data_IF_418170831953
#
_entry.id   IF_418170831953
#
_cell.length_a   1.000
_cell.length_b   1.000
_cell.length_c   1.000
_cell.angle_alpha   90.00
_cell.angle_beta   90.00
_cell.angle_gamma   90.00
#
_symmetry.space_group_name_H-M   'P 1'
#
loop_
_entity.id
_entity.type
_entity.pdbx_description
1 polymer ?
#
# COMPACT_ATOMS: atom_id res chain seq x y z
N UNK A 1 13.49 -4.66 -62.29
CA UNK A 1 13.64 -6.09 -62.24
C UNK A 1 14.42 -6.04 -60.52
N UNK A 2 13.23 -6.37 -60.05
CA UNK A 2 13.29 -7.58 -58.75
C UNK A 2 14.58 -7.10 -57.95
N UNK A 3 13.92 -6.92 -56.43
CA UNK A 3 14.10 -7.75 -55.70
C UNK A 3 13.52 -7.01 -54.34
N UNK A 4 11.98 -7.61 -54.00
CA UNK A 4 11.74 -7.44 -52.62
C UNK A 4 12.29 -8.75 -51.43
N UNK A 5 12.80 -7.93 -50.82
CA UNK A 5 13.21 -8.35 -49.35
C UNK A 5 12.11 -7.94 -48.08
N UNK A 6 11.13 -8.63 -48.11
CA UNK A 6 10.49 -8.39 -46.89
C UNK A 6 10.76 -9.01 -45.03
N UNK A 7 11.53 -8.10 -44.36
CA UNK A 7 11.48 -8.05 -43.24
C UNK A 7 10.49 -8.21 -42.50
N UNK A 8 9.91 -10.36 -42.44
CA UNK A 8 8.94 -10.15 -41.61
C UNK A 8 9.64 -10.62 -39.96
N UNK A 9 9.68 -10.17 -39.18
CA UNK A 9 9.73 -10.51 -37.58
C UNK A 9 9.10 -11.31 -37.07
N UNK A 10 8.33 -12.46 -37.50
CA UNK A 10 8.05 -13.26 -36.50
C UNK A 10 8.80 -13.46 -35.55
N UNK A 11 8.20 -12.40 -34.29
CA UNK A 11 8.60 -12.83 -32.99
C UNK A 11 7.26 -13.03 -32.37
N UNK A 12 7.61 -14.23 -32.18
CA UNK A 12 6.78 -15.70 -31.85
C UNK A 12 6.59 -15.23 -30.05
N UNK A 13 5.60 -14.45 -29.34
CA UNK A 13 5.32 -14.90 -28.43
C UNK A 13 5.33 -15.81 -27.45
N UNK A 14 6.44 -15.73 -27.03
CA UNK A 14 6.75 -16.30 -25.63
C UNK A 14 5.92 -15.98 -24.69
N UNK A 15 5.07 -16.40 -23.72
CA UNK A 15 4.20 -16.44 -22.73
C UNK A 15 4.93 -16.27 -21.67
N UNK A 16 4.83 -15.10 -21.56
CA UNK A 16 5.35 -14.36 -20.23
C UNK A 16 5.28 -15.10 -19.07
N UNK A 17 6.80 -15.30 -18.41
CA UNK A 17 7.43 -15.80 -17.29
C UNK A 17 5.94 -14.63 -16.15
N UNK A 18 5.67 -14.02 -16.27
CA UNK A 18 4.86 -13.25 -15.81
C UNK A 18 3.62 -13.86 -15.11
N UNK A 19 3.19 -14.25 -16.72
CA UNK A 19 1.86 -14.87 -16.26
C UNK A 19 1.68 -16.18 -15.01
N UNK A 20 2.36 -16.82 -15.52
CA UNK A 20 2.44 -17.63 -14.21
C UNK A 20 2.90 -17.73 -13.10
N UNK A 21 3.41 -17.11 -12.73
CA UNK A 21 3.99 -16.52 -11.36
C UNK A 21 2.70 -15.64 -10.83
N UNK A 22 2.27 -14.62 -11.56
CA UNK A 22 0.94 -13.65 -11.49
C UNK A 22 0.25 -14.66 -11.23
N UNK A 23 -0.72 -16.06 -11.58
CA UNK A 23 -1.59 -16.89 -11.73
C UNK A 23 -1.60 -17.85 -10.35
N UNK A 24 0.08 -18.02 -10.14
CA UNK A 24 0.50 -18.63 -8.67
C UNK A 24 -0.24 -18.17 -7.43
N UNK A 25 0.39 -16.54 -7.50
CA UNK A 25 0.21 -15.40 -6.82
C UNK A 25 -1.31 -14.78 -6.43
N UNK A 26 -1.73 -15.52 -7.34
CA UNK A 26 -3.32 -15.36 -7.74
C UNK A 26 -4.27 -16.10 -6.76
N UNK A 27 -3.71 -17.34 -7.56
CA UNK A 27 -3.97 -18.89 -6.72
C UNK A 27 -3.87 -18.73 -5.19
N UNK A 28 -2.96 -18.52 -4.62
CA UNK A 28 -2.48 -18.26 -3.43
C UNK A 28 -3.19 -17.24 -2.53
N UNK A 29 -3.24 -15.99 -2.96
CA UNK A 29 -3.97 -14.96 -2.02
C UNK A 29 -5.69 -15.19 -2.00
N UNK A 30 -6.29 -15.98 -3.35
CA UNK A 30 -7.71 -16.21 -3.25
C UNK A 30 -7.75 -17.61 -2.46
N UNK A 31 -6.85 -18.58 -2.47
CA UNK A 31 -7.02 -19.42 -1.28
C UNK A 31 -7.06 -18.83 -0.14
N UNK A 32 -5.68 -18.23 0.45
CA UNK A 32 -5.91 -17.54 1.65
C UNK A 32 -6.61 -16.68 2.15
N UNK A 33 -7.38 -15.89 0.81
CA UNK A 33 -8.75 -15.05 1.55
C UNK A 33 -10.30 -16.04 1.57
N UNK A 34 -10.54 -17.23 0.57
CA UNK A 34 -11.60 -18.25 1.26
C UNK A 34 -11.04 -18.19 2.44
N UNK A 35 -10.15 -19.02 2.88
CA UNK A 35 -9.84 -19.58 4.21
C UNK A 35 -9.92 -18.27 5.29
N UNK A 36 -9.72 -17.25 5.27
CA UNK A 36 -10.25 -15.95 5.83
C UNK A 36 -11.65 -16.09 6.46
N UNK A 37 -12.10 -15.33 4.80
CA UNK A 37 -13.74 -15.80 5.32
C UNK A 37 -14.34 -16.42 5.69
N UNK A 38 -13.95 -18.09 5.93
CA UNK A 38 -14.43 -19.43 6.14
C UNK A 38 -13.94 -18.90 7.55
N UNK A 39 -13.04 -18.97 7.76
CA UNK A 39 -12.93 -18.59 9.48
C UNK A 39 -13.78 -16.96 10.22
N UNK A 40 -13.78 -15.87 9.58
CA UNK A 40 -14.58 -15.26 9.90
C UNK A 40 -16.05 -15.11 9.85
N UNK A 41 -16.76 -16.34 9.02
CA UNK A 41 -18.37 -16.50 9.41
C UNK A 41 -18.03 -17.31 10.01
N UNK A 42 -17.62 -18.41 10.28
CA UNK A 42 -18.08 -19.29 11.80
C UNK A 42 -17.83 -18.59 12.94
N UNK A 43 -17.00 -17.37 13.30
CA UNK A 43 -16.71 -16.83 14.57
C UNK A 43 -17.83 -16.37 15.37
N UNK A 44 -19.10 -16.67 15.17
CA UNK A 44 -20.21 -16.26 16.27
C UNK A 44 -21.12 -17.27 16.21
N UNK A 45 -20.77 -18.73 16.20
CA UNK A 45 -21.83 -20.10 16.78
C UNK A 45 -21.17 -20.53 17.24
N UNK A 46 -21.68 -21.52 18.51
CA UNK A 46 -21.00 -22.82 19.33
C UNK A 46 -20.81 -23.99 19.12
N UNK A 47 -21.19 -24.31 17.57
CA UNK A 47 -21.31 -25.09 16.81
C UNK A 47 -19.94 -24.65 15.40
N UNK A 48 -18.99 -23.69 15.50
CA UNK A 48 -18.10 -23.89 14.70
C UNK A 48 -16.81 -24.66 14.73
N UNK A 49 -16.25 -25.27 15.88
CA UNK A 49 -15.39 -25.97 16.17
C UNK A 49 -15.86 -27.19 15.50
N UNK A 50 -17.03 -27.56 15.67
CA UNK A 50 -17.68 -29.05 15.30
C UNK A 50 -17.44 -29.17 13.61
N UNK A 51 -18.30 -27.44 13.10
CA UNK A 51 -17.98 -27.75 11.66
C UNK A 51 -16.89 -27.89 10.98
N UNK A 52 -15.78 -26.96 11.91
CA UNK A 52 -14.22 -26.74 11.24
C UNK A 52 -13.85 -28.77 11.04
N UNK A 53 -14.16 -29.57 11.81
CA UNK A 53 -13.70 -30.60 12.53
C UNK A 53 -13.96 -31.72 10.89
N UNK A 54 -15.44 -31.44 11.17
CA UNK A 54 -16.26 -32.02 9.98
C UNK A 54 -16.17 -31.86 8.61
N UNK A 55 -16.07 -30.30 7.95
CA UNK A 55 -14.79 -29.88 6.92
C UNK A 55 -13.53 -30.42 6.36
N UNK A 56 -12.59 -30.52 7.76
CA UNK A 56 -11.10 -30.83 7.60
C UNK A 56 -11.25 -32.24 7.36
N UNK A 57 -12.36 -32.98 7.96
CA UNK A 57 -12.33 -34.65 8.16
C UNK A 57 -12.97 -34.92 6.41
N UNK A 58 -13.79 -34.28 5.77
CA UNK A 58 -14.22 -34.66 4.62
C UNK A 58 -13.12 -34.54 3.55
N UNK A 59 -12.54 -33.26 3.66
CA UNK A 59 -11.22 -32.99 2.96
C UNK A 59 -10.49 -34.06 2.86
N UNK A 60 -9.98 -34.48 3.77
CA UNK A 60 -9.10 -35.85 3.97
C UNK A 60 -9.51 -37.08 3.18
N UNK A 61 -10.90 -37.22 3.33
CA UNK A 61 -11.70 -38.14 2.78
C UNK A 61 -11.46 -37.82 1.66
N UNK A 62 -11.86 -37.11 1.00
CA UNK A 62 -11.86 -36.73 -0.27
C UNK A 62 -10.62 -36.86 -0.85
N UNK A 63 -9.53 -35.97 -0.69
CA UNK A 63 -7.95 -36.06 -1.06
C UNK A 63 -7.37 -37.99 -0.96
N UNK A 64 -7.68 -38.25 0.06
CA UNK A 64 -7.45 -39.56 0.09
C UNK A 64 -8.32 -40.46 -0.84
N UNK A 65 -9.35 -40.42 -0.82
CA UNK A 65 -10.27 -41.08 -2.01
C UNK A 65 -9.78 -41.11 -3.63
N UNK A 66 -9.25 -39.82 -3.84
CA UNK A 66 -8.65 -39.38 -5.30
C UNK A 66 -7.49 -39.85 -5.15
N UNK A 67 -6.48 -40.01 -4.39
CA UNK A 67 -5.24 -40.48 -4.52
C UNK A 67 -4.96 -41.88 -4.80
N UNK A 68 -6.22 -42.63 -3.95
CA UNK A 68 -6.25 -43.74 -4.36
C UNK A 68 -7.31 -44.39 -5.56
N UNK A 69 -7.59 -43.31 -6.51
CA UNK A 69 -8.06 -43.87 -7.62
C UNK A 69 -6.87 -43.24 -8.68
N UNK A 70 -6.03 -42.08 -8.42
CA UNK A 70 -5.19 -42.12 -9.26
C UNK A 70 -3.90 -43.33 -9.75
N UNK A 71 -3.85 -43.98 -7.92
CA UNK A 71 -3.19 -45.00 -7.89
C UNK A 71 -3.99 -46.42 -8.35
N UNK A 72 -5.30 -46.79 -8.60
CA UNK A 72 -5.67 -47.18 -9.48
C UNK A 72 -5.83 -46.96 -10.63
N UNK A 73 -5.41 -46.13 -11.53
CA UNK A 73 -5.72 -46.00 -12.51
C UNK A 73 -4.44 -45.85 -13.10
N UNK A 74 -3.20 -46.38 -12.19
CA UNK A 74 -1.89 -46.50 -12.89
C UNK A 74 -1.89 -48.07 -12.95
N UNK A 75 -2.45 -48.68 -14.02
CA UNK A 75 -2.02 -50.50 -13.73
C UNK A 75 -1.71 -50.19 -15.92
N UNK A 76 -0.46 -50.83 -15.82
CA UNK A 76 1.31 -50.33 -17.01
C UNK A 76 0.38 -51.30 -18.36
N UNK A 77 -0.43 -50.52 -19.45
CA UNK A 77 -0.77 -51.05 -20.69
C UNK A 77 0.99 -50.70 -21.20
N UNK A 78 1.83 -52.04 -21.52
CA UNK A 78 2.52 -52.35 -22.16
C UNK A 78 2.37 -52.01 -24.23
N UNK A 79 3.63 -51.47 -24.34
CA UNK A 79 3.97 -51.69 -26.13
C UNK A 79 3.07 -51.15 -27.16
N UNK A 80 3.23 -50.41 -28.02
CA UNK A 80 4.66 -50.85 -29.35
C UNK A 80 4.09 -49.66 -30.26
N UNK A 81 5.33 -49.13 -30.46
CA UNK A 81 5.43 -48.78 -32.48
C UNK A 81 4.29 -48.72 -33.07
N UNK A 82 4.16 -47.68 -34.04
CA UNK A 82 5.66 -47.08 -35.49
C UNK A 82 4.97 -45.94 -35.94
N UNK A 83 5.66 -44.91 -36.28
CA UNK A 83 5.62 -44.40 -37.80
C UNK A 83 4.41 -44.21 -38.87
N UNK A 84 4.21 -42.71 -39.20
CA UNK A 84 3.64 -42.59 -40.58
C UNK A 84 2.72 -41.28 -40.63
N UNK A 85 3.58 -40.53 -40.62
CA UNK A 85 3.27 -39.03 -41.77
C UNK A 85 2.82 -39.28 -43.21
N UNK A 86 2.10 -38.63 -44.30
CA UNK A 86 1.21 -37.32 -43.81
C UNK A 86 -0.11 -36.98 -45.02
N UNK A 87 -0.97 -36.05 -44.87
CA UNK A 87 -1.52 -35.15 -45.70
C UNK A 87 -2.81 -35.45 -45.24
N UNK A 88 -2.81 -33.73 -45.64
CA UNK A 88 -4.67 -33.04 -45.30
C UNK A 88 -5.64 -33.59 -46.17
N UNK A 89 -6.53 -32.41 -46.86
CA UNK A 89 -7.08 -31.42 -46.19
C UNK A 89 -8.73 -31.70 -46.33
N UNK A 90 -9.83 -31.04 -45.85
CA UNK A 90 -10.55 -30.64 -46.11
C UNK A 90 -12.37 -31.09 -45.73
N UNK A 91 -13.50 -29.90 -45.55
CA UNK A 91 -14.56 -30.35 -45.62
C UNK A 91 -15.35 -30.41 -44.36
N UNK A 92 -15.78 -29.01 -44.45
CA UNK A 92 -17.09 -28.64 -44.33
C UNK A 92 -18.18 -29.21 -43.57
N UNK A 93 -19.27 -28.12 -42.66
CA UNK A 93 -20.49 -28.32 -42.34
C UNK A 93 -21.73 -28.91 -40.95
N UNK A 94 -22.08 -27.89 -40.60
CA UNK A 94 -23.81 -28.50 -39.69
C UNK A 94 -23.44 -27.73 -39.00
N UNK A 95 -24.21 -26.89 -37.75
CA UNK A 95 -25.42 -26.82 -37.65
C UNK A 95 -25.78 -27.37 -36.37
N UNK A 96 -26.35 -27.56 -35.15
CA UNK A 96 -27.89 -26.37 -34.95
C UNK A 96 -28.22 -26.10 -33.38
N UNK A 97 -28.79 -25.60 -32.88
CA UNK A 97 -29.60 -24.75 -32.05
C UNK A 97 -29.36 -24.83 -31.17
N UNK A 98 -29.80 -24.27 -29.68
CA UNK A 98 -31.17 -23.41 -29.63
C UNK A 98 -31.16 -22.82 -28.14
N UNK A 99 -31.40 -21.40 -28.40
CA UNK A 99 -32.27 -20.61 -27.86
C UNK A 99 -32.32 -20.94 -26.06
N UNK A 100 -32.10 -19.50 -24.73
CA UNK A 100 -32.47 -18.21 -25.03
C UNK A 100 -32.37 -17.79 -23.25
N UNK A 101 -33.04 -16.67 -23.05
CA UNK A 101 -33.04 -15.44 -23.09
C UNK A 101 -32.32 -13.87 -22.92
N UNK A 102 -32.63 -12.81 -23.27
CA UNK A 102 -33.27 -11.56 -22.56
C UNK A 102 -32.31 -10.91 -20.96
N UNK A 103 -32.03 -10.07 -20.90
CA UNK A 103 -31.80 -8.87 -20.27
C UNK A 103 -30.73 -7.80 -20.55
N UNK A 104 -31.35 -6.86 -21.60
CA UNK A 104 -31.12 -5.44 -21.98
C UNK A 104 -30.90 -4.30 -20.64
N UNK A 105 -30.35 -4.08 -19.91
CA UNK A 105 -30.09 -3.05 -19.36
C UNK A 105 -29.37 -1.75 -19.99
N UNK A 106 -30.06 -0.74 -20.43
CA UNK A 106 -30.09 0.20 -21.17
C UNK A 106 -28.58 1.11 -20.03
N UNK A 107 -27.64 1.75 -20.30
CA UNK A 107 -27.10 3.19 -19.63
C UNK A 107 -27.64 4.32 -19.34
N UNK A 108 -27.89 4.68 -18.17
CA UNK A 108 -28.49 5.89 -18.00
C UNK A 108 -27.40 6.75 -18.22
N UNK A 109 -28.01 7.82 -19.27
CA UNK A 109 -27.34 8.93 -19.79
C UNK A 109 -27.09 10.45 -18.26
N UNK A 110 -25.35 9.79 -18.11
CA UNK A 110 -24.62 10.83 -17.08
C UNK A 110 -24.76 11.98 -17.48
N UNK A 111 -24.91 12.88 -16.65
CA UNK A 111 -24.85 14.20 -16.59
C UNK A 111 -23.38 14.99 -17.48
N UNK A 112 -23.77 15.63 -18.07
CA UNK A 112 -22.84 16.51 -19.03
C UNK A 112 -21.65 16.66 -17.95
N UNK A 113 -20.74 16.84 -17.66
CA UNK A 113 -19.90 17.82 -16.50
C UNK A 113 -19.21 18.74 -17.24
N UNK A 114 -19.67 20.12 -16.80
CA UNK A 114 -19.44 21.10 -17.34
C UNK A 114 -18.34 21.28 -16.98
N UNK A 115 -17.44 21.78 -17.49
CA UNK A 115 -15.99 22.66 -17.52
C UNK A 115 -15.71 23.45 -16.02
N UNK A 116 -15.57 22.43 -15.02
CA UNK A 116 -14.92 22.82 -14.09
C UNK A 116 -13.87 24.49 -14.57
N UNK A 117 -14.36 25.76 -13.92
CA UNK A 117 -13.36 26.82 -14.75
C UNK A 117 -11.76 26.32 -14.61
N UNK A 118 -11.27 26.15 -15.17
CA UNK A 118 -8.97 25.77 -14.85
C UNK A 118 -9.17 27.25 -14.50
N UNK A 119 -8.78 27.22 -13.15
CA UNK A 119 -8.35 28.58 -12.37
C UNK A 119 -6.82 28.67 -12.85
N UNK A 120 -6.17 29.52 -12.96
CA UNK A 120 -5.11 30.09 -13.55
C UNK A 120 -3.55 29.50 -12.37
N UNK A 121 -3.44 28.10 -12.42
CA UNK A 121 -2.69 27.66 -11.61
C UNK A 121 -1.11 28.41 -11.04
N UNK A 122 -0.96 29.26 -12.22
CA UNK A 122 0.23 30.09 -11.63
C UNK A 122 0.44 30.46 -10.65
N UNK A 123 -0.33 30.69 -10.08
CA UNK A 123 -0.25 31.87 -8.48
C UNK A 123 -0.79 30.88 -7.64
N UNK A 124 -0.97 29.88 -7.56
CA UNK A 124 -1.24 28.80 -6.27
C UNK A 124 -0.09 28.64 -5.53
N UNK A 125 -0.39 28.51 -4.27
CA UNK A 125 0.42 28.57 -3.36
C UNK A 125 0.26 27.29 -2.73
N UNK A 126 1.21 26.55 -1.67
CA UNK A 126 1.49 24.77 -1.74
C UNK A 126 1.45 25.53 -0.20
N UNK A 127 0.48 24.51 0.50
CA UNK A 127 0.39 24.86 2.25
C UNK A 127 0.24 23.32 2.87
N UNK A 128 0.98 23.16 4.15
CA UNK A 128 0.50 21.86 4.94
C UNK A 128 -0.78 22.43 6.10
N UNK A 129 -1.82 21.72 6.18
CA UNK A 129 -2.85 21.79 7.10
C UNK A 129 -2.91 20.42 8.08
N UNK A 130 -1.96 20.74 9.17
CA UNK A 130 -2.54 19.22 10.03
C UNK A 130 -3.68 19.99 10.71
N UNK A 131 -4.85 18.76 10.87
CA UNK A 131 -5.91 18.91 11.76
C UNK A 131 -5.71 17.09 12.40
N UNK A 132 -5.93 17.52 13.39
CA UNK A 132 -6.28 16.63 14.74
C UNK A 132 -7.88 16.53 15.01
N UNK A 133 -8.51 15.51 14.30
CA UNK A 133 -9.93 15.49 14.82
C UNK A 133 -10.05 14.26 14.92
N UNK A 134 -11.64 13.98 15.63
CA UNK A 134 -12.60 12.60 16.03
C UNK A 134 -12.01 11.55 14.39
N UNK A 135 -11.63 10.34 15.12
CA UNK A 135 -11.99 9.27 14.02
C UNK A 135 -13.52 9.11 13.85
N UNK A 136 -14.15 9.52 13.26
CA UNK A 136 -15.49 9.11 12.92
C UNK A 136 -15.66 9.02 11.33
N UNK A 137 -16.61 7.98 11.22
CA UNK A 137 -17.03 7.90 9.79
C UNK A 137 -17.63 9.35 9.00
N UNK A 138 -17.02 9.96 7.89
CA UNK A 138 -17.43 11.28 7.23
C UNK A 138 -16.71 12.47 7.68
N UNK A 139 -16.03 12.44 8.40
CA UNK A 139 -15.17 13.31 8.96
C UNK A 139 -14.24 14.05 7.72
N UNK A 140 -13.18 13.13 7.42
CA UNK A 140 -12.62 13.78 6.15
C UNK A 140 -13.58 14.00 4.69
N UNK A 141 -14.69 13.55 4.64
CA UNK A 141 -15.60 13.93 3.19
C UNK A 141 -15.84 15.64 3.89
N UNK A 142 -16.44 16.07 4.69
CA UNK A 142 -16.69 16.88 5.17
C UNK A 142 -15.30 18.13 5.21
N UNK A 143 -14.42 17.86 5.99
CA UNK A 143 -13.24 18.38 5.30
C UNK A 143 -12.84 19.17 3.84
N UNK A 144 -12.55 17.87 2.98
CA UNK A 144 -12.27 18.18 2.03
C UNK A 144 -13.48 18.39 0.84
N UNK A 145 -14.59 18.42 1.18
CA UNK A 145 -16.05 19.67 0.78
C UNK A 145 -15.52 20.91 0.99
N UNK A 146 -15.19 20.96 2.01
CA UNK A 146 -14.85 22.60 2.25
C UNK A 146 -13.50 23.05 1.26
N UNK A 147 -12.53 22.67 1.23
CA UNK A 147 -11.32 22.94 0.59
C UNK A 147 -11.81 23.12 -0.94
N UNK A 148 -12.90 21.85 -1.20
CA UNK A 148 -13.57 22.23 -2.47
C UNK A 148 -14.20 23.30 -2.84
N UNK A 149 -14.92 23.78 -1.45
CA UNK A 149 -15.70 25.07 -1.21
C UNK A 149 -14.93 26.32 -1.87
N UNK A 150 -13.90 26.67 -1.69
CA UNK A 150 -12.38 27.10 -1.52
C UNK A 150 -11.60 26.89 -3.05
N UNK A 151 -11.84 26.18 -3.67
CA UNK A 151 -11.15 26.15 -5.13
C UNK A 151 -9.84 25.79 -4.38
N UNK A 152 -9.59 24.76 -3.39
CA UNK A 152 -8.08 24.09 -2.78
C UNK A 152 -8.09 23.06 -3.54
N UNK A 153 -6.84 22.88 -4.50
CA UNK A 153 -6.62 21.52 -5.02
C UNK A 153 -6.11 20.42 -4.05
N UNK A 154 -5.66 19.50 -3.64
CA UNK A 154 -5.61 18.46 -2.67
C UNK A 154 -4.21 17.23 -3.13
N UNK A 155 -2.58 17.83 -2.86
CA UNK A 155 -2.29 17.32 -3.65
C UNK A 155 -1.27 15.96 -2.94
N UNK A 156 -1.35 15.70 -1.56
CA UNK A 156 -1.04 14.55 -0.61
C UNK A 156 -1.59 14.59 0.24
N UNK A 157 -2.67 13.60 0.92
CA UNK A 157 -3.12 13.79 2.08
C UNK A 157 -1.95 12.32 2.84
N UNK A 158 -2.11 12.55 4.47
CA UNK A 158 -1.58 11.41 5.38
C UNK A 158 -2.55 11.70 6.10
N UNK A 159 -2.96 10.21 6.93
CA UNK A 159 -3.96 10.00 7.62
C UNK A 159 -2.81 9.13 8.62
N UNK A 160 -2.69 9.83 10.25
CA UNK A 160 -2.43 9.31 11.19
C UNK A 160 -3.19 8.74 12.02
N UNK A 161 -3.34 7.36 12.42
CA UNK A 161 -4.20 7.43 13.42
C UNK A 161 -3.87 7.08 14.61
N UNK A 162 -4.43 7.61 15.57
CA UNK A 162 -4.06 7.55 16.97
C UNK A 162 -4.81 7.20 18.30
N UNK A 163 -6.11 6.30 18.35
CA UNK A 163 -7.13 5.70 18.80
C UNK A 163 -8.53 6.29 18.36
N UNK A 164 -9.50 7.31 19.40
CA UNK A 164 -10.28 7.88 19.24
C UNK A 164 -10.02 9.08 18.67
N UNK A 165 -8.63 9.67 18.08
CA UNK A 165 -8.65 10.79 17.29
C UNK A 165 -7.42 10.16 16.28
N UNK A 166 -7.73 11.06 14.84
CA UNK A 166 -6.87 11.08 13.52
C UNK A 166 -6.77 12.01 13.66
N UNK A 167 -4.74 12.32 13.20
CA UNK A 167 -4.29 13.16 12.70
C UNK A 167 -4.11 13.32 11.17
N UNK A 168 -4.72 14.08 10.43
CA UNK A 168 -4.93 14.18 8.84
C UNK A 168 -3.75 15.23 8.64
N UNK A 169 -2.55 14.75 7.99
CA UNK A 169 -1.80 15.88 7.26
C UNK A 169 -1.85 16.23 5.47
N UNK A 170 -2.82 17.19 5.18
CA UNK A 170 -3.32 17.85 3.98
C UNK A 170 -1.68 18.45 3.26
N UNK A 171 -1.33 18.24 2.62
CA UNK A 171 -0.35 19.33 1.27
C UNK A 171 -1.42 19.91 0.12
N UNK A 172 -1.84 20.78 -0.01
CA UNK A 172 -3.28 21.52 -0.59
C UNK A 172 -1.90 22.54 -1.11
N UNK A 173 -2.69 23.11 -2.91
CA UNK A 173 -2.61 24.26 -3.59
C UNK A 173 -3.87 24.89 -3.38
N UNK A 174 -3.45 26.09 -2.73
CA UNK A 174 -4.51 27.24 -2.30
C UNK A 174 -4.81 28.11 -3.79
N UNK A 175 -5.55 29.04 -4.25
CA UNK A 175 -5.63 29.84 -4.82
C UNK A 175 -4.85 30.84 -4.55
N UNK A 176 -3.96 32.26 -5.15
CA UNK A 176 -3.76 33.41 -4.50
C UNK A 176 -4.74 34.13 -3.39
N UNK A 177 -5.60 34.06 -3.52
CA UNK A 177 -6.86 34.70 -2.87
C UNK A 177 -7.21 34.06 -1.44
N UNK A 178 -6.53 32.50 -1.26
CA UNK A 178 -7.16 31.90 -0.16
C UNK A 178 -5.61 31.96 0.67
N UNK A 179 -5.80 32.98 2.10
CA UNK A 179 -4.76 32.86 2.96
C UNK A 179 -4.35 32.01 3.74
N UNK A 180 -3.67 31.51 4.36
CA UNK A 180 -3.42 31.00 6.22
C UNK A 180 -4.37 31.09 7.25
N UNK A 181 -5.14 32.43 7.34
CA UNK A 181 -6.37 31.93 7.72
C UNK A 181 -8.07 31.70 7.34
N UNK A 182 -7.86 32.26 5.88
CA UNK A 182 -9.27 31.00 5.03
C UNK A 182 -8.91 29.55 5.57
N UNK A 183 -7.62 28.88 5.17
CA UNK A 183 -7.44 27.49 5.24
C UNK A 183 -7.92 27.32 7.13
N UNK A 184 -7.05 28.14 7.84
CA UNK A 184 -7.78 27.63 9.06
C UNK A 184 -9.06 27.84 9.23
N UNK A 185 -9.54 28.71 9.19
CA UNK A 185 -11.23 29.38 8.97
C UNK A 185 -12.09 27.78 8.21
N UNK A 186 -11.56 26.78 7.06
CA UNK A 186 -12.00 26.10 6.65
C UNK A 186 -12.04 24.62 7.63
N UNK A 187 -10.80 24.16 8.00
CA UNK A 187 -10.44 23.07 8.77
C UNK A 187 -11.56 23.63 10.26
N UNK A 188 -11.74 24.86 10.74
CA UNK A 188 -12.09 25.13 11.68
C UNK A 188 -13.72 24.66 11.91
N UNK A 189 -13.93 24.23 12.88
CA UNK A 189 -15.66 23.24 13.46
C UNK A 189 -15.77 22.12 12.54
N UNK A 190 -16.72 20.98 13.22
CA UNK A 190 -16.57 19.83 13.11
C UNK A 190 -16.02 18.78 13.76
N UNK A 191 -15.56 19.32 15.28
CA UNK A 191 -14.89 18.31 16.21
C UNK A 191 -13.39 17.97 16.15
N UNK A 192 -12.66 19.13 15.13
CA UNK A 192 -11.43 19.42 15.37
C UNK A 192 -10.99 20.35 16.39
N UNK A 193 -9.88 19.48 17.20
CA UNK A 193 -9.48 19.93 18.46
C UNK A 193 -7.88 20.55 18.23
N UNK A 194 -6.97 20.49 17.43
CA UNK A 194 -6.02 21.66 16.95
C UNK A 194 -5.76 21.37 15.32
N UNK A 195 -5.14 22.59 15.10
CA UNK A 195 -4.71 22.76 13.85
C UNK A 195 -3.57 23.80 13.51
N UNK A 196 -2.90 23.27 12.50
CA UNK A 196 -1.50 23.84 12.31
C UNK A 196 -1.56 24.15 10.73
N UNK A 197 -1.76 25.49 10.10
CA UNK A 197 -1.11 25.74 9.18
C UNK A 197 -0.01 26.19 8.96
N UNK A 198 0.70 25.36 8.20
CA UNK A 198 1.91 26.66 7.33
C UNK A 198 2.21 26.55 5.85
N UNK A 199 3.12 27.60 5.15
CA UNK A 199 3.51 27.12 3.72
C UNK A 199 4.29 25.83 4.05
N UNK A 200 3.98 25.23 2.52
CA UNK A 200 4.69 23.82 2.34
C UNK A 200 6.01 24.28 1.19
N UNK A 201 6.62 23.38 1.24
CA UNK A 201 7.78 23.20 0.09
C UNK A 201 7.12 21.95 -0.78
N UNK A 202 7.54 21.82 -2.25
CA UNK A 202 7.47 21.32 -3.21
C UNK A 202 8.01 19.82 -2.67
N UNK A 203 9.16 19.68 -1.92
CA UNK A 203 9.88 18.45 -1.90
C UNK A 203 9.08 17.94 -0.37
N UNK A 204 8.02 18.69 -0.02
CA UNK A 204 7.50 17.55 0.80
C UNK A 204 6.29 16.73 0.71
N UNK A 205 5.77 17.31 -0.60
CA UNK A 205 5.24 16.48 -1.57
C UNK A 205 5.87 15.15 -2.22
N UNK A 206 7.19 14.61 -1.94
CA UNK A 206 8.14 13.38 -2.38
C UNK A 206 6.77 12.20 -1.75
N UNK A 207 6.76 11.25 -1.75
CA UNK A 207 6.18 10.17 -1.56
C UNK A 207 7.40 9.52 -0.33
N UNK A 208 6.80 9.23 0.49
CA UNK A 208 7.46 8.72 1.68
C UNK A 208 8.03 7.62 1.62
N UNK A 209 7.79 6.71 0.78
CA UNK A 209 8.20 5.71 0.69
C UNK A 209 9.01 5.23 -0.27
N UNK A 210 9.16 5.71 -1.12
CA UNK A 210 10.51 6.44 -2.10
C UNK A 210 11.43 6.84 -1.32
N UNK A 211 11.40 7.98 -0.64
CA UNK A 211 12.37 8.62 0.32
C UNK A 211 12.99 7.70 1.05
N UNK A 212 12.32 6.69 1.78
CA UNK A 212 12.67 5.95 2.71
C UNK A 212 13.23 4.46 2.10
N UNK A 213 13.15 3.86 0.68
CA UNK A 213 13.68 2.95 -0.15
C UNK A 213 15.28 3.99 -0.56
N UNK A 214 15.07 5.06 -0.74
CA UNK A 214 16.36 5.88 -1.20
C UNK A 214 17.43 5.97 0.22
N UNK A 215 16.77 6.31 1.16
CA UNK A 215 17.46 6.30 2.57
C UNK A 215 18.20 4.86 3.12
N UNK A 216 17.47 3.87 2.35
CA UNK A 216 17.93 1.92 2.90
C UNK A 216 18.86 2.02 2.05
N UNK A 217 18.88 1.82 0.70
CA UNK A 217 19.65 1.93 -0.28
C UNK A 217 20.88 3.35 -0.07
N UNK A 218 21.11 4.35 0.65
CA UNK A 218 22.01 4.99 0.91
C UNK A 218 22.71 4.55 2.21
N UNK A 219 22.08 3.75 3.36
CA UNK A 219 22.71 3.13 4.41
C UNK A 219 23.35 1.99 3.87
N UNK A 220 23.03 0.85 3.19
CA UNK A 220 23.73 0.05 2.11
C UNK A 220 25.04 0.34 1.73
N UNK A 221 25.02 1.42 1.18
CA UNK A 221 26.31 1.53 0.25
C UNK A 221 27.38 2.62 1.08
N UNK A 222 26.55 3.12 2.76
CA UNK A 222 27.77 3.89 3.75
C UNK A 222 27.27 5.58 2.85
N UNK A 223 26.71 5.83 1.92
CA UNK A 223 26.67 7.27 1.46
C UNK A 223 26.04 7.89 2.49
N UNK A 224 25.44 6.93 3.85
CA UNK A 224 24.70 8.11 4.40
C UNK A 224 24.87 7.12 6.18
N UNK A 225 24.64 8.07 7.16
CA UNK A 225 24.71 7.06 8.39
C UNK A 225 23.26 7.21 9.27
N UNK A 226 22.98 6.36 9.70
CA UNK A 226 21.92 6.16 10.66
C UNK A 226 21.23 7.17 11.19
N UNK A 227 22.31 8.01 11.66
CA UNK A 227 21.58 9.20 12.70
C UNK A 227 21.15 10.44 11.67
N UNK A 228 21.90 10.67 10.52
CA UNK A 228 21.13 11.30 8.98
C UNK A 228 19.92 10.67 8.82
N UNK A 229 19.93 9.45 8.15
CA UNK A 229 18.85 8.85 7.90
C UNK A 229 17.28 9.11 8.91
N UNK A 230 17.95 8.80 10.17
CA UNK A 230 16.48 9.54 11.00
C UNK A 230 16.42 10.57 10.77
N UNK A 231 17.33 11.91 11.09
CA UNK A 231 17.15 12.99 10.77
C UNK A 231 16.26 13.64 9.58
N UNK A 232 16.37 12.56 8.44
CA UNK A 232 15.66 12.91 7.15
C UNK A 232 14.20 12.04 6.83
N UNK A 233 14.39 11.01 8.00
CA UNK A 233 12.93 9.91 7.84
C UNK A 233 11.91 10.80 8.94
N UNK A 234 12.32 11.88 9.51
CA UNK A 234 11.41 12.47 10.80
C UNK A 234 11.27 13.35 11.07
N UNK A 235 11.87 13.98 10.37
CA UNK A 235 12.04 15.94 9.79
C UNK A 235 12.62 16.35 11.70
N UNK A 236 13.67 14.99 12.33
CA UNK A 236 14.17 15.80 13.35
C UNK A 236 15.19 17.09 13.26
N UNK A 237 15.10 17.91 14.21
CA UNK A 237 16.59 18.80 14.46
C UNK A 237 17.79 18.45 14.90
N UNK A 238 17.70 17.10 15.26
CA UNK A 238 19.21 16.10 16.09
C UNK A 238 18.54 15.40 16.59
N UNK A 239 19.97 14.15 16.12
CA UNK A 239 19.30 12.48 16.86
C UNK A 239 21.02 12.53 18.02
N UNK A 240 20.95 12.40 19.03
CA UNK A 240 22.05 12.10 19.88
C UNK A 240 22.15 10.38 20.35
N UNK A 241 23.31 10.00 20.04
CA UNK A 241 23.81 8.80 20.94
C UNK A 241 24.14 8.88 22.10
N UNK A 242 23.25 8.51 23.04
CA UNK A 242 23.49 8.43 24.41
C UNK A 242 24.14 6.96 24.88
N UNK A 243 24.88 6.35 26.43
CA UNK A 243 24.87 5.00 26.52
C UNK A 243 23.08 4.51 27.48
N UNK A 244 22.53 5.47 27.53
CA UNK A 244 21.45 5.56 28.20
C UNK A 244 20.31 5.95 28.17
N UNK A 245 18.77 5.82 27.99
CA UNK A 245 17.75 6.93 27.71
C UNK A 245 17.90 7.82 29.03
N UNK A 246 17.70 8.96 28.75
CA UNK A 246 17.32 10.12 29.27
C UNK A 246 15.99 9.40 30.56
N UNK A 247 16.48 10.10 31.20
CA UNK A 247 15.44 9.89 32.74
C UNK A 247 14.01 10.12 32.34
N UNK A 248 13.06 9.32 32.74
CA UNK A 248 11.80 8.71 32.80
C UNK A 248 11.56 8.20 31.11
N UNK A 249 12.26 7.92 30.23
CA UNK A 249 12.24 7.63 29.25
C UNK A 249 12.42 5.95 29.33
N UNK A 250 11.71 5.45 28.80
CA UNK A 250 12.35 3.48 27.86
C UNK A 250 13.38 4.39 27.11
N UNK A 251 14.32 2.60 26.64
CA UNK A 251 15.25 2.21 25.79
C UNK A 251 14.67 2.81 24.24
N UNK A 252 13.10 2.13 24.42
CA UNK A 252 12.17 2.26 23.21
C UNK A 252 10.98 3.07 23.17
N UNK A 253 11.38 4.35 22.94
CA UNK A 253 9.73 5.52 23.83
C UNK A 253 9.57 6.53 22.53
N UNK A 254 8.22 6.68 23.15
CA UNK A 254 7.56 8.00 22.57
C UNK A 254 7.09 8.95 23.69
N UNK A 255 7.54 10.06 22.99
CA UNK A 255 7.18 11.35 24.24
C UNK A 255 6.88 12.37 23.96
N UNK A 256 6.12 12.64 23.25
CA UNK A 256 5.78 13.88 22.49
C UNK A 256 6.83 14.45 21.25
N UNK A 257 7.47 15.24 21.46
CA UNK A 257 8.46 16.17 20.24
C UNK A 257 10.09 15.01 20.90
N UNK A 258 10.18 14.07 21.63
CA UNK A 258 11.28 13.47 21.44
C UNK A 258 10.69 11.30 21.56
N UNK A 259 11.57 10.85 20.80
CA UNK A 259 12.03 9.44 20.81
C UNK A 259 12.70 8.98 21.47
N UNK A 260 12.75 7.79 21.79
CA UNK A 260 14.34 7.13 21.80
C UNK A 260 14.19 5.41 21.30
N UNK A 261 14.85 5.07 20.79
CA UNK A 261 15.12 4.31 19.75
C UNK A 261 16.55 3.42 19.86
N UNK A 262 16.39 1.82 20.05
CA UNK A 262 17.96 1.36 20.11
C UNK A 262 18.98 1.69 19.61
N UNK A 263 20.12 1.70 20.36
CA UNK A 263 21.18 1.99 19.03
C UNK A 263 22.59 0.73 18.57
N UNK A 264 22.57 0.31 17.46
CA UNK A 264 23.60 -0.76 17.06
C UNK A 264 24.54 -0.76 18.18
N UNK A 265 24.99 -0.51 18.80
CA UNK A 265 25.92 -0.81 20.07
C UNK A 265 25.92 -0.96 21.27
N UNK A 266 24.19 -1.00 21.80
CA UNK A 266 23.84 -1.42 22.58
C UNK A 266 23.70 0.24 23.43
N UNK A 267 23.89 0.95 23.06
CA UNK A 267 23.20 2.32 23.16
C UNK A 267 22.08 2.64 23.06
N UNK A 268 21.56 4.04 22.93
CA UNK A 268 20.13 4.52 22.53
C UNK A 268 20.30 5.76 22.11
N UNK A 269 19.67 5.91 20.82
CA UNK A 269 19.62 7.03 19.78
C UNK A 269 17.96 7.74 20.34
N UNK A 270 18.55 9.10 21.00
CA UNK A 270 17.42 10.07 20.84
C UNK A 270 16.84 11.20 19.87
N UNK A 271 16.21 11.06 19.16
CA UNK A 271 15.68 11.98 18.34
C UNK A 271 14.75 12.96 18.83
N UNK A 272 15.04 13.97 18.42
CA UNK A 272 14.22 15.39 19.03
C UNK A 272 13.94 15.98 18.35
N UNK A 273 12.93 17.05 18.04
CA UNK A 273 12.64 18.29 17.58
C UNK A 273 12.60 18.60 18.89
N UNK A 274 12.89 20.25 18.42
CA UNK A 274 13.35 21.31 18.96
C UNK A 274 12.65 22.45 17.92
N UNK A 275 11.92 22.96 18.97
CA UNK A 275 11.30 24.89 18.01
C UNK A 275 10.61 25.19 18.85
N UNK A 276 9.92 26.34 18.39
CA UNK A 276 8.92 27.35 19.88
C UNK A 276 7.39 26.73 19.53
N UNK A 277 7.00 25.98 18.13
CA UNK A 277 6.38 25.53 18.13
C UNK A 277 6.50 23.83 17.40
N UNK A 278 7.07 23.21 18.29
CA UNK A 278 7.47 22.20 17.86
C UNK A 278 6.17 20.81 18.27
N UNK A 279 5.93 20.30 16.63
CA UNK A 279 4.91 19.19 16.45
C UNK A 279 5.24 18.04 17.02
N UNK A 280 4.32 17.02 18.18
CA UNK A 280 4.57 15.71 18.42
C UNK A 280 5.07 14.99 17.04
N UNK A 281 5.64 13.87 17.64
CA UNK A 281 5.64 12.98 16.51
C UNK A 281 4.42 11.58 16.77
N UNK A 282 3.72 11.37 15.84
CA UNK A 282 3.19 9.98 15.95
C UNK A 282 3.75 8.97 15.64
N UNK A 283 2.52 7.86 16.08
CA UNK A 283 3.27 6.84 16.09
C UNK A 283 3.61 6.17 15.37
N UNK A 284 3.25 6.62 13.56
CA UNK A 284 3.62 6.38 12.52
C UNK A 284 5.01 6.89 12.36
N UNK A 285 5.45 7.68 12.60
CA UNK A 285 6.76 8.39 12.54
C UNK A 285 7.87 7.74 13.24
N UNK A 286 7.13 7.24 14.52
CA UNK A 286 8.22 6.59 15.82
C UNK A 286 8.47 4.96 15.01
N UNK A 287 7.20 4.31 14.36
CA UNK A 287 7.08 2.82 13.79
C UNK A 287 8.19 2.43 12.72
N UNK A 288 7.80 4.04 12.30
CA UNK A 288 9.38 3.88 10.79
C UNK A 288 10.58 4.27 10.95
N UNK A 289 10.94 5.07 11.91
CA UNK A 289 12.14 5.32 12.66
C UNK A 289 12.41 3.94 12.95
N UNK A 290 12.07 3.25 14.35
CA UNK A 290 12.38 1.80 14.85
C UNK A 290 12.68 1.21 13.57
N UNK A 291 11.61 0.97 12.82
CA UNK A 291 11.82 -0.26 11.62
C UNK A 291 13.13 0.27 10.78
N UNK A 292 13.67 1.60 11.02
CA UNK A 292 15.03 1.63 10.03
C UNK A 292 16.18 1.47 10.99
N UNK A 293 15.44 1.51 12.30
CA UNK A 293 16.94 1.24 13.21
C UNK A 293 17.14 -0.80 12.91
N UNK A 294 16.12 -1.37 13.19
CA UNK A 294 16.29 -2.74 12.98
C UNK A 294 16.84 -2.91 11.35
N UNK A 295 16.46 -2.40 9.87
CA UNK A 295 17.12 -2.60 9.01
C UNK A 295 19.25 -2.08 9.37
N UNK A 296 19.40 -1.24 10.14
CA UNK A 296 20.59 -0.62 10.63
C UNK A 296 21.28 -2.00 11.32
N UNK A 297 20.76 -2.33 12.09
CA UNK A 297 20.77 -3.64 13.07
C UNK A 297 21.34 -4.47 12.47
N UNK A 298 20.03 -5.17 11.50
CA UNK A 298 20.53 -6.46 10.44
C UNK A 298 21.72 -6.04 9.43
N UNK A 299 22.06 -5.01 8.71
CA UNK A 299 22.91 -4.71 8.29
C UNK A 299 24.58 -4.89 9.07
N UNK A 300 24.32 -4.31 10.16
CA UNK A 300 25.45 -4.61 11.36
C UNK A 300 25.47 -6.00 11.57
N UNK A 301 24.96 -6.42 11.51
CA UNK A 301 25.07 -8.16 11.93
C UNK A 301 25.48 -9.05 10.59
N UNK A 302 25.17 -8.78 9.20
CA UNK A 302 25.20 -9.46 8.31
C UNK A 302 27.41 -9.11 8.17
N UNK A 303 27.75 -7.94 8.24
CA UNK A 303 28.87 -7.40 8.47
C UNK A 303 29.99 -8.14 9.19
N UNK A 304 29.41 -8.14 10.20
CA UNK A 304 29.66 -9.23 11.47
C UNK A 304 30.36 -10.66 11.16
N UNK A 305 29.14 -11.26 10.13
CA UNK A 305 29.43 -12.65 9.91
C UNK A 305 30.55 -12.90 8.50
#
# INVERSE_FOLDING_TARGET
MDASEGYGTDDHTRPGFLGREAMDLGILLLAAGAAHVVVLSLGHSDGGVRALIAVGALLLAVSGLHRWHRQRAARPSRRRTRQGEPSGPSGSAGATGASGPAGAAKPNTSADPRPVPLHDHADDRLWSVRVTVADVPGGLAALTSRFAALGIDIRLMQVHPGGPEAIDEFFVNAPARVGERDLYNAVQGAGVRDVIVRPADVHELSDTTSRTLALVSALITGATTLERSLVALSAAQDVRHLARPPEGMGREDLSGTTMTLPAPDGGVLVVRRAGEVAVPFTALEFARCRALVQVALSLRAEARR
#
